data_IF_621810618964
#
_entry.id   IF_621810618964
#
_cell.length_a   1.000
_cell.length_b   1.000
_cell.length_c   1.000
_cell.angle_alpha   90.00
_cell.angle_beta   90.00
_cell.angle_gamma   90.00
#
_symmetry.space_group_name_H-M   'P 1'
#
loop_
_entity.id
_entity.type
_entity.pdbx_description
1 polymer ?
#
# COMPACT_ATOMS: atom_id res chain seq x y z
N UNK A 1 -11.92 3.81 -14.96
CA UNK A 1 -13.11 3.16 -14.09
C UNK A 1 -12.18 3.82 -12.75
N UNK A 2 -12.49 5.15 -12.65
CA UNK A 2 -11.55 5.35 -10.86
C UNK A 2 -12.29 5.52 -9.76
N UNK A 3 -13.48 4.05 -9.44
CA UNK A 3 -14.11 4.13 -8.48
C UNK A 3 -13.42 3.54 -7.12
N UNK A 4 -13.35 4.58 -6.02
CA UNK A 4 -12.20 4.54 -5.10
C UNK A 4 -13.33 3.67 -3.98
N UNK A 5 -12.60 3.00 -3.04
CA UNK A 5 -13.50 2.34 -2.06
C UNK A 5 -14.00 2.93 -0.88
N UNK A 6 -15.09 3.59 -0.45
CA UNK A 6 -15.58 3.64 0.88
C UNK A 6 -14.90 5.06 1.53
N UNK A 7 -13.76 3.98 2.24
CA UNK A 7 -12.96 4.52 2.92
C UNK A 7 -11.90 5.14 2.54
N UNK A 8 -11.78 5.22 0.87
CA UNK A 8 -10.98 6.15 -0.03
C UNK A 8 -11.37 7.32 0.19
N UNK A 9 -12.68 7.25 -0.45
CA UNK A 9 -13.76 8.76 -0.59
C UNK A 9 -13.56 9.68 0.37
N UNK A 10 -14.15 9.06 1.82
CA UNK A 10 -14.26 9.41 2.65
C UNK A 10 -12.70 10.63 3.27
N UNK A 11 -11.98 9.33 2.74
CA UNK A 11 -10.56 10.41 3.54
C UNK A 11 -10.35 11.17 1.99
N UNK A 12 -10.65 11.15 1.02
CA UNK A 12 -10.34 12.45 0.02
C UNK A 12 -11.37 13.26 0.22
N UNK A 13 -12.45 13.00 0.55
CA UNK A 13 -13.34 14.58 0.72
C UNK A 13 -12.96 14.91 2.06
N UNK A 14 -12.89 14.46 2.89
CA UNK A 14 -12.16 15.11 4.63
C UNK A 14 -10.98 15.99 3.89
N UNK A 15 -10.29 15.90 3.25
CA UNK A 15 -9.47 16.74 2.91
C UNK A 15 -9.93 18.36 1.96
N UNK A 16 -10.98 17.92 0.90
CA UNK A 16 -11.59 18.15 -0.17
C UNK A 16 -12.36 19.91 0.92
N UNK A 17 -13.52 18.77 1.67
CA UNK A 17 -14.05 20.02 3.01
C UNK A 17 -13.31 20.55 3.79
N UNK A 18 -11.85 20.61 4.55
CA UNK A 18 -11.59 21.63 5.07
C UNK A 18 -10.69 22.62 4.08
N UNK A 19 -10.13 22.29 2.44
CA UNK A 19 -10.31 23.22 1.52
C UNK A 19 -11.27 23.92 1.44
N UNK A 20 -12.16 23.59 1.15
CA UNK A 20 -13.38 24.45 0.51
C UNK A 20 -13.49 25.27 2.01
N UNK A 21 -14.01 25.24 3.19
CA UNK A 21 -13.88 25.34 4.89
C UNK A 21 -13.23 26.58 4.40
N UNK A 22 -12.21 26.70 4.11
CA UNK A 22 -10.47 27.66 4.43
C UNK A 22 -11.02 28.72 3.19
N UNK A 23 -11.14 28.06 2.12
CA UNK A 23 -11.44 28.76 1.17
C UNK A 23 -12.84 29.61 1.44
N UNK A 24 -13.71 29.43 2.39
CA UNK A 24 -15.07 30.24 2.60
C UNK A 24 -15.08 31.06 3.24
N UNK A 25 -13.59 31.29 4.18
CA UNK A 25 -13.29 32.33 5.17
C UNK A 25 -12.12 33.11 5.59
N UNK A 26 -11.25 32.92 4.39
CA UNK A 26 -10.34 33.62 3.86
C UNK A 26 -10.05 33.80 2.45
N UNK A 27 -9.50 34.48 2.13
CA UNK A 27 -9.19 34.92 0.40
C UNK A 27 -7.69 34.50 -0.04
N UNK A 28 -8.02 33.10 -0.54
CA UNK A 28 -7.11 32.19 -0.64
C UNK A 28 -6.79 32.73 -2.25
N UNK A 29 -5.24 32.66 -2.42
CA UNK A 29 -4.94 33.09 -3.68
C UNK A 29 -3.66 32.05 -4.40
N UNK A 30 -3.65 31.45 -3.48
CA UNK A 30 -2.34 30.09 -3.96
C UNK A 30 -2.93 28.92 -2.47
N UNK A 31 -2.64 27.87 -3.45
CA UNK A 31 -2.41 26.77 -2.57
C UNK A 31 -1.12 25.68 -2.81
N UNK A 32 -0.49 25.63 -2.06
CA UNK A 32 0.39 24.75 -1.55
C UNK A 32 0.13 23.26 -1.04
N UNK A 33 0.49 22.07 -1.58
CA UNK A 33 0.35 20.65 -0.81
C UNK A 33 1.42 20.17 -0.77
N UNK A 34 1.81 19.73 0.54
CA UNK A 34 2.90 19.02 0.76
C UNK A 34 2.26 17.58 0.75
N UNK A 35 2.82 16.65 -0.36
CA UNK A 35 2.57 15.44 -0.62
C UNK A 35 3.74 14.45 -0.10
N UNK A 36 3.43 13.09 -0.94
CA UNK A 36 4.48 11.75 -0.48
C UNK A 36 4.11 11.32 -1.78
N UNK A 37 5.04 10.89 -2.75
CA UNK A 37 5.23 10.19 -3.86
C UNK A 37 6.23 8.87 -3.29
N UNK A 38 5.21 7.67 -3.05
CA UNK A 38 6.07 6.56 -2.40
C UNK A 38 6.29 5.14 -3.98
N UNK A 39 7.25 5.31 -4.31
CA UNK A 39 7.79 4.14 -5.41
C UNK A 39 7.31 2.59 -4.16
N UNK A 40 6.17 2.28 -5.16
CA UNK A 40 5.78 0.95 -4.28
C UNK A 40 6.64 0.20 -5.06
N UNK A 41 7.18 -0.11 -5.77
CA UNK A 41 8.06 -1.36 -6.74
C UNK A 41 9.40 -1.05 -5.58
N UNK A 42 10.01 -0.25 -5.27
CA UNK A 42 11.21 -0.03 -4.53
C UNK A 42 10.87 -0.44 -3.37
N UNK A 43 9.78 -0.04 -2.43
CA UNK A 43 9.35 0.01 -1.51
C UNK A 43 9.32 -2.11 -1.35
N UNK A 44 8.40 -2.44 -2.30
CA UNK A 44 8.47 -3.98 -2.54
C UNK A 44 9.67 -4.79 -2.41
N UNK A 45 10.75 -4.17 -3.28
CA UNK A 45 12.02 -4.88 -3.63
C UNK A 45 13.38 -3.66 -3.47
N UNK A 46 13.83 -3.77 -2.52
CA UNK A 46 15.00 -2.78 -1.88
C UNK A 46 15.98 -2.74 -3.26
N UNK A 47 16.06 -4.20 -4.01
CA UNK A 47 17.29 -4.06 -4.64
C UNK A 47 16.76 -3.26 -5.62
N UNK A 48 16.28 -2.53 -5.62
CA UNK A 48 15.49 -1.57 -7.50
C UNK A 48 16.27 -0.61 -7.16
N UNK A 49 16.87 0.07 -5.88
CA UNK A 49 18.08 1.20 -5.55
C UNK A 49 19.27 0.85 -6.22
N UNK A 50 19.53 0.15 -6.99
CA UNK A 50 20.47 -0.07 -7.68
C UNK A 50 20.38 -0.14 -9.16
N UNK A 51 20.76 1.02 -9.65
CA UNK A 51 20.94 1.56 -11.36
C UNK A 51 21.05 0.30 -12.24
N UNK A 52 21.86 -0.86 -12.03
CA UNK A 52 21.86 -1.99 -12.51
C UNK A 52 20.97 -2.70 -12.46
N UNK A 53 19.74 -2.99 -11.59
CA UNK A 53 18.63 -3.95 -11.29
C UNK A 53 17.39 -3.68 -11.78
N UNK A 54 17.27 -1.87 -11.35
CA UNK A 54 16.07 -1.17 -11.80
C UNK A 54 15.41 -1.10 -12.91
N UNK A 55 16.11 -1.11 -14.31
CA UNK A 55 16.00 -1.40 -15.67
C UNK A 55 15.15 -2.74 -15.90
N UNK A 56 15.66 -3.81 -15.11
CA UNK A 56 14.89 -4.98 -15.28
C UNK A 56 14.23 -5.25 -13.96
N UNK A 57 14.38 -4.81 -13.08
CA UNK A 57 13.18 -5.26 -11.52
C UNK A 57 12.02 -4.56 -11.89
N UNK A 58 11.51 -3.73 -12.64
CA UNK A 58 10.87 -2.65 -12.43
C UNK A 58 9.19 -3.62 -13.30
N UNK A 59 9.98 -4.14 -14.13
CA UNK A 59 9.37 -4.94 -14.92
C UNK A 59 8.72 -6.81 -14.25
N UNK A 60 9.49 -7.11 -13.55
CA UNK A 60 9.56 -8.30 -13.36
C UNK A 60 9.03 -7.93 -11.93
N UNK A 61 7.58 -7.84 -11.78
CA UNK A 61 7.02 -7.77 -10.65
C UNK A 61 6.62 -9.81 -9.87
N UNK A 62 6.66 -9.47 -8.68
CA UNK A 62 6.35 -10.96 -8.48
C UNK A 62 5.15 -12.15 -9.13
N UNK A 63 4.20 -11.66 -9.87
CA UNK A 63 4.00 -12.35 -10.95
C UNK A 63 4.16 -11.88 -12.31
N UNK A 64 5.72 -12.12 -12.25
CA UNK A 64 6.51 -12.00 -13.72
C UNK A 64 5.94 -13.49 -13.75
N UNK A 65 5.60 -14.00 -15.32
CA UNK A 65 6.16 -15.42 -15.46
C UNK A 65 4.73 -16.56 -15.09
N UNK A 66 3.72 -15.64 -14.53
CA UNK A 66 2.61 -16.26 -13.99
C UNK A 66 1.41 -15.81 -14.77
N UNK A 67 0.38 -16.02 -14.52
CA UNK A 67 -1.16 -15.81 -15.13
C UNK A 67 -1.55 -14.87 -13.93
N UNK A 68 -1.47 -15.19 -13.28
CA UNK A 68 -1.95 -14.65 -11.92
C UNK A 68 -1.17 -14.74 -10.74
N UNK A 69 -1.82 -13.97 -9.05
CA UNK A 69 -1.13 -14.32 -8.28
C UNK A 69 -1.08 -16.07 -6.95
N UNK A 70 -1.93 -16.65 -8.24
CA UNK A 70 -2.17 -17.92 -7.19
C UNK A 70 -1.79 -18.95 -7.77
N UNK A 71 -1.62 -18.97 -9.47
CA UNK A 71 -0.39 -19.43 -10.23
C UNK A 71 0.94 -19.40 -9.52
N UNK A 72 1.21 -18.27 -9.05
CA UNK A 72 2.61 -18.21 -8.57
C UNK A 72 2.53 -18.70 -7.03
N UNK A 73 1.94 -18.21 -6.12
CA UNK A 73 1.99 -18.90 -5.14
C UNK A 73 2.07 -20.32 -5.16
N UNK A 74 1.05 -21.17 -6.02
CA UNK A 74 1.12 -22.47 -5.94
C UNK A 74 2.65 -23.25 -6.47
N UNK A 75 2.92 -22.58 -7.22
CA UNK A 75 4.38 -23.07 -7.74
C UNK A 75 5.27 -22.57 -6.75
N UNK A 76 5.53 -21.58 -6.48
CA UNK A 76 6.19 -21.38 -5.11
C UNK A 76 6.11 -21.85 -4.16
N UNK A 77 4.74 -22.64 -3.74
CA UNK A 77 5.09 -23.75 -2.43
C UNK A 77 5.02 -24.79 -2.93
N UNK A 78 5.68 -25.45 -4.81
CA UNK A 78 5.90 -26.40 -5.04
C UNK A 78 4.51 -27.16 -5.14
N UNK A 79 3.15 -26.35 -5.83
CA UNK A 79 1.94 -27.48 -5.58
C UNK A 79 1.85 -28.19 -4.58
N UNK A 80 2.65 -27.73 -3.32
CA UNK A 80 2.37 -28.77 -1.93
C UNK A 80 1.70 -27.93 -0.40
N UNK A 81 0.21 -28.25 -0.39
CA UNK A 81 -0.19 -27.77 0.88
C UNK A 81 1.36 -27.43 1.99
N UNK A 82 0.77 -26.24 2.82
CA UNK A 82 1.94 -25.92 3.59
C UNK A 82 1.45 -26.17 5.40
N UNK A 83 0.38 -26.61 5.20
CA UNK A 83 0.10 -27.22 6.43
C UNK A 83 0.52 -28.80 6.24
N UNK A 84 -0.36 -29.70 5.88
CA UNK A 84 0.16 -30.93 6.27
C UNK A 84 1.05 -31.86 5.37
N UNK A 85 2.29 -31.09 4.79
CA UNK A 85 3.34 -31.28 3.62
C UNK A 85 2.75 -32.65 2.56
N UNK A 86 1.51 -32.46 2.05
CA UNK A 86 1.42 -33.43 1.05
C UNK A 86 0.55 -34.66 1.61
N UNK A 87 0.91 -34.67 3.16
CA UNK A 87 -0.21 -36.13 4.05
C UNK A 87 -1.71 -35.85 3.80
N UNK A 88 -2.05 -34.95 3.20
CA UNK A 88 -3.70 -35.82 3.24
C UNK A 88 -4.25 -36.54 1.73
N UNK A 89 -3.20 -36.10 1.17
CA UNK A 89 -3.00 -36.43 -0.81
C UNK A 89 -4.19 -35.66 -1.39
N UNK A 90 -4.60 -34.99 -1.00
CA UNK A 90 -5.91 -34.00 -1.51
C UNK A 90 -5.39 -33.65 -2.99
N UNK A 91 -6.24 -33.38 -4.03
CA UNK A 91 -5.73 -33.00 -5.24
C UNK A 91 -6.11 -31.77 -5.13
N UNK A 92 -7.34 -30.74 -4.49
CA UNK A 92 -7.70 -29.64 -4.56
C UNK A 92 -6.48 -28.94 -3.83
N UNK A 93 -5.89 -27.43 -4.69
CA UNK A 93 -4.85 -26.89 -3.56
C UNK A 93 -5.68 -25.77 -3.96
N UNK A 94 -5.78 -25.15 -2.78
CA UNK A 94 -6.56 -23.33 -2.62
C UNK A 94 -5.41 -22.43 -2.22
N UNK A 95 -5.68 -21.38 -2.58
CA UNK A 95 -4.77 -20.38 -1.69
C UNK A 95 -5.55 -19.65 -0.46
N UNK A 96 -4.73 -19.65 0.36
CA UNK A 96 -5.76 -18.60 1.28
C UNK A 96 -4.31 -17.57 2.13
N UNK A 97 -5.27 -16.73 3.06
CA UNK A 97 -4.70 -15.38 3.38
C UNK A 97 -4.77 -15.89 4.98
N UNK A 98 -2.80 -15.24 5.30
CA UNK A 98 -3.07 -15.47 6.70
C UNK A 98 -3.69 -14.77 7.47
N UNK A 99 -3.30 -13.49 7.36
CA UNK A 99 -4.06 -12.36 7.60
C UNK A 99 -5.20 -12.47 6.79
N UNK A 100 -6.64 -12.75 7.34
CA UNK A 100 -7.76 -12.22 6.29
C UNK A 100 -8.28 -10.83 5.46
N UNK A 101 -8.96 -10.71 4.51
CA UNK A 101 -8.65 -9.75 3.94
C UNK A 101 -9.89 -8.93 4.69
N UNK A 102 -10.68 -9.10 5.36
CA UNK A 102 -12.05 -9.06 6.86
C UNK A 102 -10.89 -8.39 7.91
N UNK A 103 -9.86 -8.43 8.18
CA UNK A 103 -8.90 -8.09 9.52
C UNK A 103 -7.93 -6.96 8.49
N UNK A 104 -8.13 -6.85 7.22
CA UNK A 104 -7.47 -5.85 6.57
C UNK A 104 -5.97 -6.92 5.76
N UNK A 105 -6.09 -7.52 6.04
CA UNK A 105 -4.78 -8.59 4.91
C UNK A 105 -4.59 -8.97 3.38
N UNK A 106 -3.65 -8.05 2.86
CA UNK A 106 -3.19 -8.15 1.79
C UNK A 106 -3.11 -8.90 0.95
N UNK A 107 -3.20 -9.14 -0.49
CA UNK A 107 -3.11 -9.88 -1.74
C UNK A 107 -1.41 -10.13 -1.66
N UNK A 108 -0.81 -9.67 -1.14
CA UNK A 108 0.80 -9.73 -0.98
C UNK A 108 1.19 -11.39 -1.24
N UNK A 109 2.11 -11.61 -1.55
CA UNK A 109 2.71 -12.99 -1.89
C UNK A 109 2.63 -13.52 -0.18
N UNK A 110 3.24 -12.45 0.43
CA UNK A 110 3.94 -12.43 1.40
C UNK A 110 3.17 -13.06 2.55
N UNK A 111 1.58 -12.68 1.98
CA UNK A 111 0.37 -12.60 3.23
C UNK A 111 -0.24 -14.34 2.65
N UNK A 112 0.09 -15.01 1.62
CA UNK A 112 -0.67 -16.08 0.88
C UNK A 112 0.34 -17.07 0.94
N UNK A 113 -0.96 -18.38 1.30
CA UNK A 113 -0.25 -19.85 1.21
C UNK A 113 -0.76 -20.71 0.71
N UNK A 114 -0.30 -21.73 0.03
CA UNK A 114 -0.90 -22.63 -0.41
C UNK A 114 -1.54 -23.90 0.98
N UNK A 115 -3.02 -24.18 0.65
CA UNK A 115 -3.56 -25.09 1.89
C UNK A 115 -4.20 -26.00 0.71
N UNK A 116 -3.96 -27.62 0.89
CA UNK A 116 -5.17 -28.55 0.69
C UNK A 116 -6.60 -28.27 0.90
N UNK A 117 -7.58 -28.77 0.47
CA UNK A 117 -9.21 -28.54 0.86
C UNK A 117 -9.27 -28.42 2.22
N UNK A 118 -8.89 -29.99 2.71
CA UNK A 118 -9.17 -30.59 3.94
C UNK A 118 -8.59 -29.66 4.79
N UNK A 119 -7.00 -29.22 4.89
CA UNK A 119 -6.71 -28.33 5.70
C UNK A 119 -7.18 -26.83 5.77
N UNK A 120 -7.68 -26.45 4.35
CA UNK A 120 -8.49 -25.00 4.30
C UNK A 120 -9.95 -24.90 4.67
N UNK A 121 -10.38 -26.06 4.89
CA UNK A 121 -12.15 -26.05 5.43
C UNK A 121 -12.01 -26.15 7.02
N UNK A 122 -10.36 -27.36 7.73
CA UNK A 122 -10.25 -26.90 8.96
C UNK A 122 -9.68 -26.28 9.76
N UNK A 123 -8.95 -25.26 9.00
CA UNK A 123 -8.82 -24.07 9.25
C UNK A 123 -9.79 -23.38 9.80
N UNK A 124 -10.47 -22.67 8.51
CA UNK A 124 -11.73 -22.39 8.75
C UNK A 124 -12.95 -22.98 9.72
N UNK A 125 -12.94 -24.14 9.91
CA UNK A 125 -13.56 -24.70 11.23
C UNK A 125 -12.39 -24.30 12.60
N UNK A 126 -12.03 -24.14 12.76
CA UNK A 126 -11.38 -23.57 13.80
C UNK A 126 -10.25 -25.36 14.12
N UNK A 127 -10.46 -26.22 13.86
CA UNK A 127 -10.25 -27.53 14.17
C UNK A 127 -8.70 -27.64 14.11
N UNK A 128 -7.89 -26.86 13.26
CA UNK A 128 -5.97 -26.66 13.40
C UNK A 128 -6.41 -25.03 13.08
N UNK A 129 -4.91 -25.08 13.91
CA UNK A 129 -4.60 -23.71 14.26
C UNK A 129 -2.92 -23.49 13.70
N UNK A 130 -2.46 -24.13 12.35
CA UNK A 130 -0.99 -24.37 12.27
C UNK A 130 -0.52 -22.59 12.67
N UNK A 131 0.93 -22.96 13.27
CA UNK A 131 1.43 -21.49 13.79
C UNK A 131 2.05 -21.11 12.34
N UNK A 132 1.18 -20.16 11.70
CA UNK A 132 1.40 -19.92 10.12
C UNK A 132 2.34 -18.66 10.13
N UNK A 133 4.02 -19.04 10.39
CA UNK A 133 4.96 -18.12 10.76
C UNK A 133 5.48 -17.57 9.23
N UNK A 134 4.21 -16.35 8.80
CA UNK A 134 4.38 -15.24 7.93
C UNK A 134 4.21 -14.02 9.07
N UNK A 135 5.83 -13.57 8.54
CA UNK A 135 5.90 -11.87 8.60
C UNK A 135 5.46 -11.18 7.75
N UNK A 136 4.20 -10.63 8.09
CA UNK A 136 3.54 -9.72 7.31
C UNK A 136 4.58 -8.83 7.38
N UNK A 137 5.19 -8.56 5.88
CA UNK A 137 6.07 -7.46 6.14
C UNK A 137 4.86 -6.39 5.54
N UNK A 138 5.46 -5.16 6.30
CA UNK A 138 4.84 -3.96 6.58
C UNK A 138 3.94 -3.79 5.34
N UNK A 139 2.50 -2.99 5.50
CA UNK A 139 1.27 -3.16 4.26
C UNK A 139 1.58 -1.45 3.83
N UNK A 140 1.47 -2.10 2.49
CA UNK A 140 1.58 -0.90 1.73
C UNK A 140 0.48 0.02 1.12
N UNK A 141 -0.69 -0.27 1.87
CA UNK A 141 -1.92 0.43 2.16
C UNK A 141 -1.65 1.84 2.27
N UNK A 142 -1.30 2.05 3.29
CA UNK A 142 -1.10 3.82 3.36
C UNK A 142 -0.61 4.36 2.16
N UNK A 143 0.78 3.94 1.66
CA UNK A 143 1.66 4.65 0.26
C UNK A 143 0.32 4.62 -0.68
N UNK A 144 0.03 3.46 -1.07
CA UNK A 144 -0.80 3.26 -2.15
C UNK A 144 -2.35 4.38 -2.10
N UNK A 145 -2.47 4.70 -0.74
CA UNK A 145 -3.61 5.41 -0.48
C UNK A 145 -3.35 7.01 -1.03
N UNK A 146 -2.19 7.14 -0.23
CA UNK A 146 -1.77 8.71 -0.19
C UNK A 146 -1.28 8.81 -1.75
N UNK A 147 -0.54 7.83 -2.83
CA UNK A 147 -0.41 8.05 -3.90
C UNK A 147 -1.74 8.10 -4.83
N UNK A 148 -2.87 7.33 -4.73
CA UNK A 148 -3.99 8.03 -4.82
C UNK A 148 -5.02 8.92 -4.83
N UNK A 149 -4.57 9.46 -3.24
CA UNK A 149 -5.34 10.91 -2.56
C UNK A 149 -4.81 11.56 -3.25
N UNK A 150 -3.16 12.15 -3.69
CA UNK A 150 -2.45 12.91 -4.36
C UNK A 150 -2.89 13.15 -5.85
N UNK A 151 -3.23 12.27 -6.19
CA UNK A 151 -3.69 12.21 -7.97
C UNK A 151 -4.99 12.54 -8.23
N UNK A 152 -5.66 12.65 -7.28
CA UNK A 152 -7.05 13.12 -7.16
C UNK A 152 -7.04 14.74 -6.38
N UNK A 153 -6.42 14.38 -5.95
CA UNK A 153 -6.47 16.14 -5.14
C UNK A 153 -5.53 16.89 -6.53
N UNK A 154 -4.85 16.88 -7.38
CA UNK A 154 -4.48 17.78 -8.39
C UNK A 154 -5.68 17.39 -9.61
N UNK A 155 -6.32 16.77 -9.24
CA UNK A 155 -7.61 16.82 -10.62
C UNK A 155 -8.60 17.83 -9.97
N UNK A 156 -8.70 18.05 -8.50
CA UNK A 156 -9.59 19.00 -8.14
C UNK A 156 -9.16 20.58 -8.01
N UNK A 157 -7.88 20.34 -7.69
CA UNK A 157 -7.01 21.65 -7.83
C UNK A 157 -5.87 21.47 -8.65
N UNK A 158 -5.82 22.00 -9.75
CA UNK A 158 -5.26 21.76 -11.22
C UNK A 158 -4.10 22.57 -11.02
N UNK A 159 -4.42 24.11 -10.39
CA UNK A 159 -3.33 25.13 -9.85
C UNK A 159 -2.90 25.21 -8.92
N UNK A 160 -2.94 24.10 -7.89
CA UNK A 160 -2.13 23.94 -6.49
C UNK A 160 -0.34 23.58 -6.80
N UNK A 161 0.10 24.03 -5.88
CA UNK A 161 1.91 24.35 -6.28
C UNK A 161 2.06 22.86 -5.33
N UNK A 162 3.05 21.90 -6.12
CA UNK A 162 3.17 20.78 -5.04
C UNK A 162 4.73 21.01 -4.53
N UNK A 163 4.64 20.55 -2.89
CA UNK A 163 6.00 20.28 -2.34
C UNK A 163 6.02 19.10 -1.70
N UNK A 164 7.39 19.07 -1.18
CA UNK A 164 7.23 17.53 -0.47
C UNK A 164 8.38 17.86 0.81
N UNK A 165 7.76 17.04 1.95
CA UNK A 165 8.21 17.04 3.29
C UNK A 165 10.07 17.15 3.57
N UNK A 166 10.79 17.33 2.38
CA UNK A 166 12.24 17.05 2.47
C UNK A 166 12.42 19.19 2.30
N UNK A 167 11.66 19.65 1.30
CA UNK A 167 11.36 20.74 1.36
C UNK A 167 11.38 21.18 2.54
N UNK A 168 9.97 21.04 2.92
CA UNK A 168 9.35 21.74 4.63
C UNK A 168 10.31 21.67 5.44
N UNK A 169 11.05 20.55 5.74
CA UNK A 169 11.53 20.05 6.71
C UNK A 169 13.22 20.99 6.32
N UNK A 170 13.57 21.21 5.14
CA UNK A 170 14.60 22.17 4.67
C UNK A 170 14.60 23.52 5.60
N UNK A 171 13.24 24.44 4.97
CA UNK A 171 12.63 25.67 5.04
C UNK A 171 12.63 25.82 7.01
N UNK A 172 11.65 24.73 7.80
CA UNK A 172 11.81 24.65 9.09
C UNK A 172 13.07 24.74 9.68
N UNK A 173 14.15 23.71 9.15
CA UNK A 173 15.11 23.73 9.75
C UNK A 173 15.68 25.20 9.66
N UNK A 174 15.85 25.62 8.61
CA UNK A 174 16.43 26.97 8.20
C UNK A 174 16.05 28.27 9.04
N UNK A 175 14.23 28.23 8.93
CA UNK A 175 13.62 29.25 10.14
C UNK A 175 14.27 28.62 11.68
N UNK A 176 14.66 27.60 12.17
CA UNK A 176 14.86 27.75 13.45
C UNK A 176 13.62 26.95 14.45
N UNK A 177 12.37 26.70 13.55
CA UNK A 177 10.97 25.94 14.06
C UNK A 177 11.32 24.67 14.65
N UNK A 178 10.15 24.29 15.16
CA UNK A 178 10.30 23.08 15.89
C UNK A 178 9.38 22.32 14.84
N UNK A 179 9.54 21.03 14.72
CA UNK A 179 8.89 19.86 14.35
C UNK A 179 7.05 19.63 14.24
N UNK A 180 6.28 20.71 14.32
CA UNK A 180 4.55 20.94 14.53
C UNK A 180 4.01 21.05 12.97
N UNK A 181 2.42 20.61 13.41
CA UNK A 181 1.93 20.64 12.00
C UNK A 181 1.75 21.80 11.28
N UNK A 182 1.64 22.88 12.28
CA UNK A 182 1.48 24.39 11.95
C UNK A 182 2.54 24.74 11.54
N UNK A 183 3.53 24.82 11.89
CA UNK A 183 5.39 25.13 11.50
C UNK A 183 5.27 24.60 10.39
N UNK A 184 4.82 23.22 9.48
CA UNK A 184 5.19 22.94 8.81
C UNK A 184 3.89 23.53 7.99
N UNK A 185 3.21 23.73 7.92
CA UNK A 185 2.29 24.43 6.69
C UNK A 185 2.59 26.18 6.58
N UNK A 186 2.81 26.84 7.43
CA UNK A 186 3.47 28.39 7.73
C UNK A 186 4.86 28.08 6.62
N UNK A 187 5.87 26.86 7.04
CA UNK A 187 7.19 27.13 5.89
C UNK A 187 7.15 26.32 4.66
N UNK A 188 5.63 26.06 4.35
CA UNK A 188 5.89 25.46 3.00
C UNK A 188 4.62 26.68 2.02
N UNK A 189 4.13 27.77 3.06
CA UNK A 189 3.17 29.08 2.49
C UNK A 189 4.44 30.01 2.22
N UNK A 190 5.58 30.03 2.79
CA UNK A 190 6.67 31.21 2.47
C UNK A 190 7.69 31.06 1.05
#
# INVERSE_FOLDING_TARGET
KDRFSPTMQSKLHSHVREIEYIQSILPVTEMVFETGQFDMQLMKNPSLANPKVRPWGYQKGANYGFENTKAMVLNRDNYTCQCCKGKHKDSKLEVHHIVFRSQGGSDEESNLLTLCHTCHKDLHSGKINPKLSGKVKGNLKYATQMNSIRKQLFRFYPNAIETFGYVTKANRLHLGVDKEHYYDACTIAT
#
